data_IF_568963845032
#
_entry.id   IF_568963845032
#
_cell.length_a   1.000
_cell.length_b   1.000
_cell.length_c   1.000
_cell.angle_alpha   90.00
_cell.angle_beta   90.00
_cell.angle_gamma   90.00
#
_symmetry.space_group_name_H-M   'P 1'
#
loop_
_entity.id
_entity.type
_entity.pdbx_description
1 polymer ?
#
# COMPACT_ATOMS: atom_id res chain seq x y z
N UNK A 1 1.81 -31.90 -1.70
CA UNK A 1 1.59 -30.62 -1.02
C UNK A 1 0.69 -29.96 -2.32
N UNK A 2 -0.04 -29.16 -2.06
CA UNK A 2 -0.49 -28.13 -2.77
C UNK A 2 -0.95 -27.17 -2.16
N UNK A 3 -0.25 -26.01 -3.08
CA UNK A 3 -0.11 -24.83 -2.81
C UNK A 3 -1.70 -23.64 -3.23
N UNK A 4 -2.20 -23.15 -2.30
CA UNK A 4 -3.39 -22.37 -2.14
C UNK A 4 -2.93 -21.25 -2.21
N UNK A 5 -3.94 -20.31 -3.22
CA UNK A 5 -4.02 -18.88 -2.49
C UNK A 5 -4.64 -18.15 -1.20
N UNK A 6 -4.50 -18.40 -0.32
CA UNK A 6 -4.66 -18.18 0.91
C UNK A 6 -5.15 -16.00 1.08
N UNK A 7 -4.21 -15.95 1.13
CA UNK A 7 -4.73 -14.02 0.64
C UNK A 7 -4.83 -13.09 -0.56
N UNK A 8 -5.47 -12.84 -1.25
CA UNK A 8 -5.08 -10.99 -1.70
C UNK A 8 -4.98 -10.29 -1.55
N UNK A 9 -4.45 -8.94 -1.64
CA UNK A 9 -3.97 -7.76 -1.02
C UNK A 9 -3.59 -6.85 -1.88
N UNK A 10 -4.36 -5.51 -2.09
CA UNK A 10 -4.02 -4.47 -2.73
C UNK A 10 -3.72 -3.54 -2.07
N UNK A 11 -2.89 -2.41 -2.72
CA UNK A 11 -2.56 -1.31 -1.75
C UNK A 11 -2.84 -0.24 -2.60
N UNK A 12 -3.58 0.29 -2.87
CA UNK A 12 -3.70 1.76 -3.89
C UNK A 12 -3.26 2.85 -3.49
N UNK A 13 -2.87 3.04 -2.35
CA UNK A 13 -1.93 4.18 -1.95
C UNK A 13 -0.99 3.54 -1.61
N UNK A 14 0.14 4.01 -1.86
CA UNK A 14 1.38 3.36 -1.61
C UNK A 14 1.73 3.72 0.00
N UNK A 15 1.94 2.71 1.09
CA UNK A 15 2.00 3.02 2.21
C UNK A 15 0.46 3.51 2.99
N UNK A 16 -0.43 4.26 2.46
CA UNK A 16 -1.46 4.48 3.03
C UNK A 16 -2.67 3.37 2.79
N UNK A 17 -3.02 2.65 3.64
CA UNK A 17 -4.05 1.67 2.84
C UNK A 17 -3.82 -0.34 2.62
N UNK A 18 -4.78 -0.60 2.94
CA UNK A 18 -4.80 -1.87 2.10
C UNK A 18 -6.02 -2.51 2.09
N UNK A 19 -6.41 -3.39 0.98
CA UNK A 19 -7.39 -3.79 0.90
C UNK A 19 -7.25 -5.29 0.51
N UNK A 20 -8.32 -6.08 1.22
CA UNK A 20 -8.63 -7.37 0.52
C UNK A 20 -9.10 -7.74 -0.34
N UNK A 21 -8.83 -8.49 -1.28
CA UNK A 21 -9.64 -8.89 -2.23
C UNK A 21 -9.89 -10.08 -2.36
N UNK A 22 -11.18 -10.64 -2.75
CA UNK A 22 -11.43 -11.81 -3.26
C UNK A 22 -10.77 -12.75 -4.24
N UNK A 23 -11.13 -12.04 -5.38
CA UNK A 23 -9.94 -12.19 -6.68
C UNK A 23 -9.64 -11.01 -7.69
N UNK A 24 -8.89 -10.87 -8.35
CA UNK A 24 -8.37 -10.09 -8.99
C UNK A 24 -7.55 -10.57 -10.26
N UNK A 25 -7.95 -9.82 -11.60
CA UNK A 25 -7.39 -10.36 -12.78
C UNK A 25 -6.27 -9.95 -12.58
N UNK A 26 -5.32 -10.97 -13.79
CA UNK A 26 -3.63 -10.61 -13.32
C UNK A 26 -3.52 -10.33 -15.44
N UNK A 27 -2.83 -9.51 -15.62
CA UNK A 27 -1.99 -9.31 -17.05
C UNK A 27 -0.42 -9.39 -17.32
N UNK A 28 0.18 -10.20 -18.27
CA UNK A 28 1.50 -9.67 -18.88
C UNK A 28 1.54 -8.54 -18.13
N UNK A 29 2.87 -8.11 -17.58
CA UNK A 29 3.68 -6.95 -17.79
C UNK A 29 3.44 -5.45 -17.22
N UNK A 30 2.14 -5.69 -15.76
CA UNK A 30 1.19 -5.25 -15.30
C UNK A 30 0.98 -5.71 -13.77
N UNK A 31 1.04 -4.23 -12.94
CA UNK A 31 0.72 -4.82 -11.57
C UNK A 31 -0.30 -4.88 -11.32
N UNK A 32 -0.80 -5.77 -10.20
CA UNK A 32 -2.77 -5.78 -9.51
C UNK A 32 -3.06 -4.24 -10.09
N UNK A 33 -4.25 -4.44 -10.58
CA UNK A 33 -5.36 -3.37 -11.32
C UNK A 33 -5.22 -2.73 -9.91
N UNK A 34 -4.95 -0.82 -10.22
CA UNK A 34 -5.19 -0.48 -9.12
C UNK A 34 -4.01 -0.43 -7.76
N UNK A 35 -3.10 -1.12 -8.14
CA UNK A 35 -2.16 -1.23 -6.92
C UNK A 35 -1.16 -0.67 -6.78
N UNK A 36 -0.76 0.16 -5.78
CA UNK A 36 0.05 1.70 -5.94
C UNK A 36 0.06 2.92 -6.83
N UNK A 37 -1.46 2.36 -7.55
CA UNK A 37 -1.52 3.46 -8.12
C UNK A 37 -1.49 5.12 -7.72
N UNK A 38 -1.96 5.61 -6.52
CA UNK A 38 -1.32 6.58 -5.91
C UNK A 38 0.06 6.42 -5.05
N UNK A 39 0.75 7.60 -4.85
CA UNK A 39 1.18 7.61 -3.68
C UNK A 39 1.59 9.04 -3.04
N UNK A 40 2.27 9.01 -1.92
CA UNK A 40 2.05 10.44 -1.14
C UNK A 40 3.83 10.47 -1.33
N UNK A 41 4.14 12.07 -2.20
CA UNK A 41 5.05 12.61 -2.04
C UNK A 41 5.66 13.94 -0.78
N UNK A 42 6.81 13.21 -0.04
CA UNK A 42 7.28 14.35 0.89
C UNK A 42 7.60 15.49 0.70
N UNK A 43 7.74 16.60 1.03
CA UNK A 43 7.71 17.94 1.04
C UNK A 43 9.37 18.42 0.63
N UNK A 44 10.47 17.32 0.24
CA UNK A 44 11.36 17.30 0.22
C UNK A 44 11.93 16.43 -1.33
N UNK A 45 10.41 15.83 -1.88
CA UNK A 45 10.36 15.03 -3.10
C UNK A 45 10.21 16.00 -4.35
N UNK A 46 10.78 15.99 -5.72
CA UNK A 46 10.30 16.40 -6.87
C UNK A 46 9.16 15.50 -7.41
N UNK A 47 8.83 14.23 -7.35
CA UNK A 47 8.41 13.14 -7.79
C UNK A 47 6.66 13.92 -8.11
N UNK A 48 6.26 13.70 -9.40
CA UNK A 48 5.30 14.24 -10.24
C UNK A 48 3.99 13.19 -10.36
N UNK A 49 4.63 11.68 -10.91
CA UNK A 49 4.28 10.43 -11.26
C UNK A 49 4.62 10.50 -12.97
N UNK A 50 4.62 11.12 -13.19
CA UNK A 50 5.30 11.12 -14.96
C UNK A 50 6.19 9.61 -15.08
N UNK A 51 6.97 9.95 -14.39
CA UNK A 51 7.98 8.62 -14.66
C UNK A 51 8.18 7.51 -12.92
N UNK A 52 8.38 6.64 -12.91
CA UNK A 52 8.91 5.77 -12.02
C UNK A 52 10.32 6.41 -11.09
N UNK A 53 9.92 6.94 -9.88
CA UNK A 53 11.03 6.85 -8.72
C UNK A 53 11.46 6.16 -7.72
N UNK A 54 12.60 6.21 -6.95
CA UNK A 54 12.88 4.94 -6.46
C UNK A 54 12.02 5.00 -4.72
N UNK A 55 11.63 4.40 -4.17
CA UNK A 55 10.59 4.89 -2.81
C UNK A 55 10.60 5.84 -1.59
N UNK A 56 12.33 6.19 -1.63
CA UNK A 56 12.41 7.13 -0.81
C UNK A 56 11.49 8.30 -1.28
N UNK A 57 11.46 8.79 -2.32
CA UNK A 57 10.80 9.89 -2.79
C UNK A 57 8.90 10.08 -1.59
N UNK A 58 8.57 8.87 -1.57
CA UNK A 58 7.58 8.90 -1.19
C UNK A 58 7.28 8.54 0.65
N UNK A 59 6.20 8.89 1.11
CA UNK A 59 5.81 8.47 2.58
C UNK A 59 5.88 7.17 2.72
N UNK A 60 6.62 6.53 3.91
CA UNK A 60 6.83 5.09 3.68
C UNK A 60 6.37 4.69 4.76
N UNK A 61 5.82 3.61 4.93
CA UNK A 61 5.15 2.90 6.10
C UNK A 61 6.42 2.40 7.45
N UNK A 62 7.65 2.15 6.89
CA UNK A 62 8.91 1.63 7.64
C UNK A 62 9.42 2.72 8.09
N UNK A 63 9.11 3.86 8.29
CA UNK A 63 9.81 5.07 8.50
C UNK A 63 8.54 5.99 9.20
N UNK A 64 7.32 5.67 9.00
CA UNK A 64 5.28 6.17 9.59
C UNK A 64 4.83 4.97 10.07
N UNK A 65 5.22 4.61 11.13
CA UNK A 65 4.30 2.65 10.81
C UNK A 65 3.27 2.63 11.79
N UNK A 66 2.64 4.24 11.95
CA UNK A 66 0.66 4.56 12.11
C UNK A 66 -0.16 4.22 10.89
N UNK A 67 1.23 4.82 9.61
CA UNK A 67 0.18 4.52 8.15
C UNK A 67 -0.16 3.34 7.95
N UNK A 68 0.13 1.93 8.22
CA UNK A 68 0.29 0.79 8.26
C UNK A 68 -0.83 0.16 8.86
N UNK A 69 -1.82 0.90 9.81
CA UNK A 69 -3.13 0.39 10.36
C UNK A 69 -4.27 0.89 9.32
N UNK A 70 -3.94 1.64 8.32
CA UNK A 70 -5.10 2.06 7.54
C UNK A 70 -5.63 1.43 6.62
N UNK A 71 -7.01 0.95 6.66
CA UNK A 71 -7.65 0.12 5.98
C UNK A 71 -8.24 1.03 4.75
N UNK A 72 -8.00 0.36 3.26
CA UNK A 72 -8.99 1.22 2.02
C UNK A 72 -9.95 0.08 1.54
N UNK A 73 -10.69 0.76 1.02
CA UNK A 73 -11.39 0.13 -0.30
C UNK A 73 -11.41 1.45 -1.56
N UNK A 74 -11.13 0.88 -2.62
CA UNK A 74 -11.50 1.44 -3.84
C UNK A 74 -12.51 1.29 -4.88
N UNK A 75 -13.17 2.26 -4.37
CA UNK A 75 -14.72 2.30 -5.40
C UNK A 75 -13.87 2.79 -6.73
N UNK A 76 -14.22 1.98 -8.20
CA UNK A 76 -13.73 2.49 -9.12
C UNK A 76 -14.78 3.35 -10.26
N UNK A 77 -16.70 2.90 -9.72
CA UNK A 77 -17.29 3.20 -10.29
C UNK A 77 -17.48 4.92 -9.83
N UNK A 78 -17.36 4.53 -8.55
CA UNK A 78 -17.98 6.03 -7.76
C UNK A 78 -16.08 6.92 -7.90
N UNK A 79 -15.49 6.86 -8.08
CA UNK A 79 -13.98 6.96 -8.11
C UNK A 79 -14.00 7.85 -6.94
N UNK A 80 -14.16 6.89 -5.47
CA UNK A 80 -13.81 6.91 -4.27
C UNK A 80 -12.85 5.99 -3.47
N UNK A 81 -11.93 6.82 -2.93
CA UNK A 81 -11.30 6.01 -1.60
C UNK A 81 -12.06 6.30 -0.82
N UNK A 82 -12.55 5.14 0.02
CA UNK A 82 -12.18 4.86 1.97
C UNK A 82 -11.33 4.73 2.48
N UNK A 83 -10.88 5.47 3.80
CA UNK A 83 -9.95 4.82 4.18
C UNK A 83 -10.69 4.87 6.01
N UNK A 84 -10.02 3.98 6.60
CA UNK A 84 -10.33 3.57 8.10
C UNK A 84 -9.29 3.51 8.72
N UNK A 85 -9.30 3.83 10.02
CA UNK A 85 -8.09 3.88 10.92
C UNK A 85 -8.34 4.39 12.58
N UNK A 86 -8.06 3.11 13.01
CA UNK A 86 -8.47 2.70 14.30
C UNK A 86 -8.37 4.34 15.56
N UNK A 87 -7.68 5.29 14.75
CA UNK A 87 -7.73 6.47 15.69
C UNK A 87 -8.03 7.40 14.93
N UNK A 88 -8.63 7.33 13.83
CA UNK A 88 -8.97 8.58 13.06
C UNK A 88 -10.59 8.31 12.26
N UNK A 89 -11.05 9.25 11.93
CA UNK A 89 -12.98 8.94 11.64
C UNK A 89 -12.56 8.39 10.48
N UNK A 90 -13.36 7.63 9.72
CA UNK A 90 -13.73 7.06 8.23
C UNK A 90 -13.57 8.82 7.42
N UNK A 91 -12.96 8.49 6.19
CA UNK A 91 -12.64 9.29 5.11
C UNK A 91 -13.32 8.46 4.36
N UNK A 92 -13.93 9.65 3.11
CA UNK A 92 -14.20 9.42 1.64
C UNK A 92 -14.18 10.55 0.93
N UNK A 93 -12.73 10.45 -0.06
CA UNK A 93 -12.48 11.05 -0.76
C UNK A 93 -12.55 10.82 -2.26
N UNK A 94 -12.13 11.39 -3.20
CA UNK A 94 -11.81 11.44 -4.57
C UNK A 94 -9.97 11.25 -4.81
N UNK A 95 -9.06 10.67 -4.99
CA UNK A 95 -7.87 10.94 -5.25
C UNK A 95 -7.19 12.03 -6.09
N UNK A 96 -7.78 11.76 -6.90
CA UNK A 96 -7.92 12.27 -8.40
C UNK A 96 -8.35 14.19 -8.30
N UNK A 97 -9.42 14.55 -7.24
CA UNK A 97 -9.48 15.67 -7.03
C UNK A 97 -8.66 16.62 -6.22
N UNK A 98 -8.36 17.61 -6.48
CA UNK A 98 -7.62 18.63 -5.95
C UNK A 98 -7.60 19.05 -4.42
N UNK A 99 -9.06 19.24 -4.28
CA UNK A 99 -9.58 19.72 -3.09
C UNK A 99 -9.56 18.13 -2.08
N UNK A 100 -10.21 17.37 -2.61
CA UNK A 100 -9.79 15.69 -1.79
C UNK A 100 -8.88 15.83 -1.58
N UNK A 101 -7.63 16.25 -2.45
CA UNK A 101 -6.06 15.38 -1.84
C UNK A 101 -5.78 16.35 -0.68
N UNK A 102 -6.09 17.72 -0.55
CA UNK A 102 -6.05 18.22 0.28
C UNK A 102 -6.37 17.42 2.10
N UNK A 103 -7.93 17.86 1.57
CA UNK A 103 -8.35 16.74 2.92
C UNK A 103 -7.94 15.44 2.59
N UNK A 104 -7.41 14.82 2.34
CA UNK A 104 -6.73 12.98 2.56
C UNK A 104 -5.29 13.75 3.38
N UNK A 105 -4.53 14.18 2.92
CA UNK A 105 -3.28 15.28 3.68
C UNK A 105 -3.52 16.15 4.84
N UNK A 106 -4.27 16.21 5.23
CA UNK A 106 -4.56 16.84 6.47
C UNK A 106 -4.96 15.41 7.47
N UNK A 107 -6.02 14.96 7.20
CA UNK A 107 -6.83 13.40 7.62
C UNK A 107 -5.64 12.69 8.02
N UNK A 108 -4.40 12.83 7.24
CA UNK A 108 -2.92 11.64 7.25
C UNK A 108 -2.20 12.11 8.09
N UNK A 109 -2.13 13.41 8.31
CA UNK A 109 -0.81 14.44 8.50
C UNK A 109 -0.44 13.88 10.89
N UNK A 110 -1.91 13.31 11.06
CA UNK A 110 -1.25 12.64 12.56
C UNK A 110 -0.82 11.57 12.88
N UNK A 111 -0.37 10.69 11.58
CA UNK A 111 0.15 9.36 11.38
C UNK A 111 1.46 9.87 11.28
N UNK A 112 1.71 10.67 10.32
CA UNK A 112 3.54 11.04 10.51
C UNK A 112 4.00 11.54 11.69
N UNK A 113 5.30 11.10 11.73
CA UNK A 113 6.38 11.21 12.82
C UNK A 113 7.25 12.71 13.12
N UNK A 114 6.66 13.49 13.62
CA UNK A 114 7.51 14.36 14.12
C UNK A 114 8.87 15.07 13.51
N UNK A 115 9.56 13.80 13.69
CA UNK A 115 10.75 13.79 13.19
C UNK A 115 10.90 13.39 11.47
N UNK A 116 10.26 13.50 10.24
CA UNK A 116 9.95 13.00 9.59
C UNK A 116 9.37 14.45 8.44
N UNK A 117 10.23 14.02 6.96
CA UNK A 117 10.02 14.74 6.57
C UNK A 117 7.94 14.22 6.24
N UNK A 118 7.67 15.72 6.40
CA UNK A 118 6.07 15.97 6.00
C UNK A 118 5.88 15.73 4.95
N UNK A 119 4.21 14.71 4.58
CA UNK A 119 3.29 13.76 3.63
C UNK A 119 2.70 15.51 2.95
N UNK A 120 3.10 15.46 1.71
CA UNK A 120 2.92 17.27 0.95
C UNK A 120 2.10 16.92 -0.68
N UNK A 121 1.77 16.12 -1.22
CA UNK A 121 1.68 15.66 -2.18
C UNK A 121 0.90 14.39 -2.38
N UNK A 122 -0.60 14.11 -2.92
CA UNK A 122 -0.99 12.56 -3.33
C UNK A 122 -0.63 13.21 -5.22
N UNK A 123 -0.06 11.78 -5.52
CA UNK A 123 0.61 11.87 -6.97
C UNK A 123 0.12 10.46 -7.51
N UNK A 124 -0.42 10.44 -9.30
CA UNK A 124 -0.92 9.36 -9.73
C UNK A 124 -0.06 9.09 -10.40
N UNK A 125 0.22 7.05 -10.65
CA UNK A 125 1.27 6.95 -11.57
C UNK A 125 0.41 7.10 -12.75
N UNK A 126 1.67 8.01 -14.12
CA UNK A 126 0.99 7.83 -15.29
C UNK A 126 0.83 6.52 -16.11
N UNK A 127 1.84 5.19 -15.70
CA UNK A 127 1.38 3.85 -16.32
C UNK A 127 1.07 2.65 -15.53
N UNK A 128 2.31 2.34 -14.81
CA UNK A 128 2.17 1.19 -13.82
C UNK A 128 2.44 1.92 -12.53
N UNK A 129 1.61 0.85 -11.45
CA UNK A 129 1.61 1.51 -9.96
C UNK A 129 3.14 1.64 -9.52
N UNK A 130 3.52 2.70 -8.55
CA UNK A 130 4.31 3.51 -7.57
C UNK A 130 4.96 2.32 -6.91
N UNK A 131 5.11 1.07 -7.81
CA UNK A 131 5.84 0.21 -6.32
C UNK A 131 7.58 0.43 -6.36
N UNK A 132 8.46 -0.64 -5.40
CA UNK A 132 9.51 -0.61 -5.25
C UNK A 132 10.69 -0.73 -6.23
N UNK A 133 9.74 -1.59 -7.36
CA UNK A 133 10.62 -1.77 -8.73
C UNK A 133 10.17 -0.54 -9.63
N UNK A 134 11.70 -0.38 -10.17
CA UNK A 134 11.10 -0.01 -12.14
C UNK A 134 10.29 -0.56 -12.67
N UNK A 135 9.96 -2.20 -12.52
CA UNK A 135 9.27 -2.99 -13.61
C UNK A 135 7.97 -2.98 -12.65
N UNK A 136 6.52 -3.21 -13.73
CA UNK A 136 5.31 -3.58 -13.17
C UNK A 136 5.48 -5.09 -12.47
N UNK A 137 5.42 -4.94 -10.75
CA UNK A 137 6.04 -6.15 -10.37
C UNK A 137 4.46 -6.62 -9.40
N UNK A 138 4.41 -7.66 -8.83
CA UNK A 138 3.56 -8.23 -8.18
C UNK A 138 4.36 -9.29 -6.68
N UNK A 139 3.78 -8.90 -5.45
CA UNK A 139 4.86 -9.85 -4.46
C UNK A 139 4.09 -10.80 -3.99
N UNK A 140 5.15 -11.69 -3.89
CA UNK A 140 4.54 -12.89 -3.50
C UNK A 140 5.17 -13.22 -2.21
N UNK A 141 3.81 -14.13 -1.22
CA UNK A 141 4.63 -14.27 0.02
C UNK A 141 4.22 -15.36 0.29
N UNK A 142 4.94 -16.66 1.55
CA UNK A 142 4.56 -17.56 1.58
C UNK A 142 4.13 -17.37 2.99
N UNK A 143 2.88 -18.13 3.99
CA UNK A 143 2.24 -18.47 5.25
C UNK A 143 3.41 -19.19 6.27
N UNK A 144 4.01 -19.76 5.82
CA UNK A 144 5.36 -20.61 6.10
C UNK A 144 6.32 -20.17 6.46
N UNK A 145 6.87 -19.01 5.21
CA UNK A 145 8.05 -18.28 5.73
C UNK A 145 7.57 -17.17 6.99
N UNK A 146 6.51 -16.59 6.81
CA UNK A 146 6.08 -15.61 7.85
C UNK A 146 6.08 -16.14 9.31
N UNK A 147 5.05 -17.60 9.19
CA UNK A 147 5.34 -18.25 10.66
C UNK A 147 6.50 -18.58 11.22
N UNK A 148 7.72 -18.95 10.42
CA UNK A 148 9.05 -19.03 10.79
C UNK A 148 9.64 -18.08 11.34
N UNK A 149 9.71 -16.54 10.36
CA UNK A 149 9.79 -15.43 11.47
C UNK A 149 9.68 -15.29 12.61
N UNK A 150 8.16 -15.65 12.55
CA UNK A 150 7.29 -15.09 14.09
C UNK A 150 7.58 -15.83 15.08
N UNK A 151 7.86 -17.64 14.72
CA UNK A 151 8.44 -18.26 15.71
C UNK A 151 9.93 -17.85 16.38
N UNK A 152 11.20 -17.47 15.07
CA UNK A 152 12.48 -17.01 15.75
C UNK A 152 12.07 -15.55 16.63
N UNK A 153 11.00 -15.03 16.25
CA UNK A 153 11.14 -13.97 16.92
C UNK A 153 10.24 -13.52 18.23
N UNK A 154 9.91 -15.14 18.62
CA UNK A 154 9.10 -15.49 19.59
C UNK A 154 7.90 -14.79 20.09
N UNK A 155 7.14 -14.16 19.06
CA UNK A 155 5.89 -13.47 19.22
C UNK A 155 5.20 -13.35 17.95
N UNK A 156 4.21 -13.10 17.91
CA UNK A 156 3.22 -12.91 17.01
C UNK A 156 3.17 -11.62 16.18
N UNK A 157 3.81 -11.52 14.48
CA UNK A 157 3.64 -10.64 13.74
C UNK A 157 2.58 -10.38 13.30
N UNK A 158 2.27 -9.38 12.57
CA UNK A 158 0.82 -8.94 11.51
C UNK A 158 1.92 -9.52 10.35
N UNK A 159 0.90 -10.62 9.66
CA UNK A 159 1.42 -11.14 8.03
C UNK A 159 1.03 -9.75 7.19
N UNK A 160 0.61 -8.71 7.71
CA UNK A 160 0.12 -7.56 7.05
C UNK A 160 1.20 -6.59 6.51
N UNK A 161 2.43 -6.56 7.44
CA UNK A 161 3.79 -6.06 7.78
C UNK A 161 4.59 -5.65 6.43
N UNK A 162 4.08 -7.17 5.87
CA UNK A 162 5.32 -6.98 4.26
C UNK A 162 4.77 -6.68 3.28
N UNK A 163 3.51 -6.45 3.25
CA UNK A 163 3.12 -5.84 2.33
C UNK A 163 2.35 -6.43 0.62
N UNK A 164 2.48 -7.82 1.14
CA UNK A 164 2.44 -8.69 0.00
C UNK A 164 1.17 -8.79 -0.91
N UNK A 165 0.80 -8.39 -2.16
CA UNK A 165 0.17 -8.69 -2.70
C UNK A 165 -0.88 -10.26 -3.09
N UNK A 166 0.05 -11.41 -2.88
CA UNK A 166 -0.81 -12.55 -2.92
C UNK A 166 0.05 -14.00 -1.75
N UNK A 167 -0.79 -13.96 -0.84
CA UNK A 167 -0.16 -14.93 -0.03
C UNK A 167 -0.31 -16.86 -0.11
N UNK A 168 0.32 -17.71 -0.39
CA UNK A 168 0.56 -18.66 -1.00
C UNK A 168 0.29 -19.69 0.48
N UNK A 169 -0.31 -20.26 1.08
CA UNK A 169 -0.13 -21.53 1.69
C UNK A 169 -0.19 -22.65 1.17
N UNK A 170 0.11 -23.74 2.31
CA UNK A 170 0.66 -25.59 2.07
C UNK A 170 1.98 -25.85 1.43
N UNK A 171 2.60 -24.65 1.02
CA UNK A 171 4.21 -24.86 0.76
C UNK A 171 5.57 -24.46 1.73
N UNK A 172 6.32 -25.34 1.71
CA UNK A 172 7.69 -25.24 2.28
C UNK A 172 8.10 -23.75 2.64
N UNK A 173 8.67 -23.08 3.60
CA UNK A 173 9.10 -21.79 3.81
C UNK A 173 10.52 -21.51 2.55
N UNK A 174 10.25 -20.74 1.82
CA UNK A 174 11.48 -19.73 1.50
C UNK A 174 12.17 -18.23 1.97
#
# INVERSE_FOLDING_TARGET
MMATVAQIWRYPIKSHGREALQSVPLSADKTLPWDRHWAVAHENSTADGSVWVPCQNFSRGAKAPLLMAINSRWDAHMQQMHLRHPDLPDLQFNPDDAGDQKRFLEWSAPLMPENRAKSARLIRAAECGLTDTDYPSISIGNLSSHRAVSQKLGRDLSVLRWRTNIWLDGLAPW
#
